data_IF_059446800616
#
_entry.id   IF_059446800616
#
_cell.length_a   1.000
_cell.length_b   1.000
_cell.length_c   1.000
_cell.angle_alpha   90.00
_cell.angle_beta   90.00
_cell.angle_gamma   90.00
#
_symmetry.space_group_name_H-M   'P 1'
#
loop_
_entity.id
_entity.type
_entity.pdbx_description
1 polymer ?
#
# COMPACT_ATOMS: atom_id res chain seq x y z
N UNK A 1 -45.03 0.28 -8.07
CA UNK A 1 -44.56 0.22 -6.85
C UNK A 1 -43.35 -0.51 -6.68
N UNK A 2 -43.76 -1.61 -6.88
CA UNK A 2 -42.50 -2.94 -7.06
C UNK A 2 -41.48 -2.78 -7.84
N UNK A 3 -42.05 -2.32 -8.59
CA UNK A 3 -40.88 -1.94 -10.00
C UNK A 3 -39.87 -0.86 -10.06
N UNK A 4 -40.43 0.43 -9.12
CA UNK A 4 -39.61 1.95 -8.85
C UNK A 4 -38.81 1.00 -7.72
N UNK A 5 -39.53 0.11 -6.71
CA UNK A 5 -38.67 -0.02 -5.17
C UNK A 5 -37.33 -0.95 -6.05
N UNK A 6 -37.35 -1.73 -7.08
CA UNK A 6 -36.23 -2.66 -7.89
C UNK A 6 -35.49 -1.54 -8.17
N UNK A 7 -35.99 -0.99 -8.81
CA UNK A 7 -35.02 0.18 -9.33
C UNK A 7 -34.07 0.88 -8.43
N UNK A 8 -34.65 1.39 -7.65
CA UNK A 8 -34.33 1.97 -6.19
C UNK A 8 -33.31 1.17 -5.65
N UNK A 9 -33.70 -0.34 -5.91
CA UNK A 9 -32.42 -0.84 -4.70
C UNK A 9 -31.51 -1.27 -5.90
N UNK A 10 -31.24 -1.51 -7.16
CA UNK A 10 -30.27 -1.61 -8.27
C UNK A 10 -29.56 -0.44 -8.32
N UNK A 11 -29.98 0.88 -8.17
CA UNK A 11 -29.39 2.11 -7.97
C UNK A 11 -28.68 2.11 -6.62
N UNK A 12 -29.17 1.77 -5.21
CA UNK A 12 -27.96 1.32 -3.99
C UNK A 12 -27.08 0.64 -4.07
N UNK A 13 -27.21 -0.60 -4.81
CA UNK A 13 -26.18 -1.44 -5.15
C UNK A 13 -25.01 -1.00 -6.11
N UNK A 14 -25.79 0.25 -7.10
CA UNK A 14 -24.70 1.20 -8.45
C UNK A 14 -24.05 1.99 -7.67
N UNK A 15 -24.61 2.83 -6.62
CA UNK A 15 -24.06 3.89 -5.89
C UNK A 15 -22.49 3.41 -5.37
N UNK A 16 -21.67 4.03 -6.01
CA UNK A 16 -20.24 3.05 -5.70
C UNK A 16 -20.05 3.10 -3.93
N UNK A 17 -20.65 2.12 -3.32
CA UNK A 17 -20.28 2.41 -1.63
C UNK A 17 -18.67 2.03 -1.37
N UNK A 18 -17.92 2.99 -1.75
CA UNK A 18 -17.04 3.51 -1.69
C UNK A 18 -15.94 4.13 -2.44
N UNK A 19 -16.32 5.37 -2.79
CA UNK A 19 -15.42 6.27 -3.00
C UNK A 19 -13.62 5.44 -2.48
N UNK A 20 -13.15 4.53 -2.94
CA UNK A 20 -11.67 4.52 -3.58
C UNK A 20 -10.99 5.96 -3.42
N UNK A 21 -10.85 6.72 -2.15
CA UNK A 21 -10.70 8.02 -2.34
C UNK A 21 -8.86 7.96 -2.14
N UNK A 22 -8.61 6.47 -1.74
CA UNK A 22 -7.16 6.12 -1.44
C UNK A 22 -6.74 5.06 -2.42
N UNK A 23 -5.49 5.33 -3.12
CA UNK A 23 -5.37 4.18 -4.47
C UNK A 23 -4.51 3.37 -3.42
N UNK A 24 -4.29 3.44 -2.14
CA UNK A 24 -3.35 2.37 -1.58
C UNK A 24 -3.65 2.57 0.13
N UNK A 25 -3.33 1.27 0.68
CA UNK A 25 -3.81 1.46 2.27
C UNK A 25 -2.64 2.17 2.90
N UNK A 26 -2.66 2.22 4.40
CA UNK A 26 -1.57 3.12 4.59
C UNK A 26 -1.92 2.77 5.96
N UNK A 27 -1.08 3.30 7.27
CA UNK A 27 -0.61 2.72 8.51
C UNK A 27 -2.06 2.85 9.28
N UNK A 28 -3.42 3.18 8.85
CA UNK A 28 -4.56 3.17 9.53
C UNK A 28 -5.71 2.07 9.01
N UNK A 29 -5.23 1.73 7.46
CA UNK A 29 -6.00 0.50 7.38
C UNK A 29 -5.10 -1.01 7.57
N UNK A 30 -3.65 -0.47 7.92
CA UNK A 30 -3.11 -1.78 8.38
C UNK A 30 -3.16 -2.27 9.79
N UNK A 31 -3.47 -1.19 10.91
CA UNK A 31 -3.93 -1.13 12.11
C UNK A 31 -5.50 -2.31 12.74
N UNK A 32 -6.35 -1.46 10.98
CA UNK A 32 -7.84 -2.15 11.26
C UNK A 32 -7.89 -3.39 11.01
N UNK A 33 -6.65 -4.00 10.17
CA UNK A 33 -6.89 -5.48 9.89
C UNK A 33 -7.06 -6.38 11.17
N UNK A 34 -6.44 -6.12 12.38
CA UNK A 34 -6.58 -6.60 13.62
C UNK A 34 -8.21 -6.93 13.65
N UNK A 35 -9.02 -5.60 14.14
CA UNK A 35 -10.21 -5.11 14.30
C UNK A 35 -11.11 -6.20 12.96
N UNK A 36 -11.02 -6.42 11.85
CA UNK A 36 -11.44 -6.74 10.61
C UNK A 36 -11.25 -8.49 10.48
N UNK A 37 -10.26 -9.05 11.32
CA UNK A 37 -9.73 -10.21 11.57
C UNK A 37 -10.41 -11.07 13.16
N UNK A 38 -11.56 -9.99 13.81
CA UNK A 38 -11.51 -10.47 14.83
C UNK A 38 -10.63 -10.75 16.05
N UNK A 39 -9.43 -10.02 16.11
CA UNK A 39 -8.64 -10.21 16.49
C UNK A 39 -7.73 -11.74 16.68
N UNK A 40 -7.81 -12.31 15.28
CA UNK A 40 -7.80 -13.62 15.27
C UNK A 40 -5.98 -13.58 14.46
N UNK A 41 -5.23 -14.32 15.49
CA UNK A 41 -3.86 -13.74 14.90
C UNK A 41 -3.30 -14.27 13.32
N UNK A 42 -3.95 -15.86 13.27
CA UNK A 42 -3.58 -16.50 12.18
C UNK A 42 -4.41 -15.68 10.49
N UNK A 43 -5.64 -15.16 10.75
CA UNK A 43 -6.70 -14.64 9.49
C UNK A 43 -5.35 -13.04 9.63
N UNK A 44 -5.48 -12.73 10.70
CA UNK A 44 -5.31 -11.68 10.83
C UNK A 44 -3.22 -11.34 10.10
N UNK A 45 -2.71 -12.11 10.03
CA UNK A 45 -1.31 -12.56 9.30
C UNK A 45 -1.75 -12.91 7.58
N UNK A 46 -2.55 -13.58 7.73
CA UNK A 46 -2.82 -13.83 5.97
C UNK A 46 -3.44 -12.62 5.51
N UNK A 47 -4.29 -11.54 6.13
CA UNK A 47 -4.87 -10.61 5.38
C UNK A 47 -3.76 -9.78 5.09
N UNK A 48 -2.69 -9.36 6.17
CA UNK A 48 -1.49 -8.87 5.74
C UNK A 48 -0.43 -9.35 4.67
N UNK A 49 -0.41 -10.17 4.46
CA UNK A 49 0.61 -10.83 3.95
C UNK A 49 -0.04 -10.94 2.62
N UNK A 50 -1.48 -11.07 2.22
CA UNK A 50 -2.08 -11.14 1.07
C UNK A 50 -2.01 -9.83 0.46
N UNK A 51 -2.16 -8.83 1.21
CA UNK A 51 -2.33 -7.45 0.37
C UNK A 51 -0.49 -7.58 -0.05
N UNK A 52 0.56 -7.91 1.08
CA UNK A 52 1.67 -7.50 0.59
C UNK A 52 2.25 -8.03 -0.69
N UNK A 53 1.48 -9.65 -0.86
CA UNK A 53 2.11 -10.20 -1.82
C UNK A 53 1.37 -9.63 -3.10
N UNK A 54 -0.15 -8.77 -3.00
CA UNK A 54 -0.71 -8.17 -4.48
C UNK A 54 0.17 -7.11 -4.16
N UNK A 55 0.62 -6.51 -3.83
CA UNK A 55 2.01 -4.84 -3.92
C UNK A 55 3.01 -5.67 -4.86
N UNK A 56 3.68 -6.41 -3.98
CA UNK A 56 5.08 -6.86 -5.04
C UNK A 56 4.76 -7.97 -6.36
N UNK A 57 3.47 -9.07 -6.16
CA UNK A 57 3.31 -9.14 -7.75
C UNK A 57 2.92 -7.80 -8.88
N UNK A 58 1.86 -7.04 -8.17
CA UNK A 58 1.86 -5.62 -9.40
C UNK A 58 2.87 -4.73 -9.22
N UNK A 59 4.12 -4.76 -8.57
CA UNK A 59 5.48 -4.34 -8.67
C UNK A 59 5.76 -4.71 -10.22
N UNK A 60 6.00 -6.12 -9.93
CA UNK A 60 6.59 -7.35 -11.07
C UNK A 60 5.96 -6.94 -12.24
N UNK A 61 4.76 -6.76 -11.89
CA UNK A 61 3.84 -7.10 -13.67
C UNK A 61 4.40 -5.88 -13.87
N UNK A 62 4.40 -4.90 -13.27
CA UNK A 62 4.74 -3.69 -14.23
C UNK A 62 6.15 -3.21 -14.59
N UNK A 63 6.70 -3.71 -14.00
CA UNK A 63 8.62 -3.84 -14.43
C UNK A 63 8.31 -4.78 -15.73
N UNK A 64 7.84 -5.85 -15.62
CA UNK A 64 7.99 -7.00 -17.02
C UNK A 64 7.21 -5.95 -18.09
N UNK A 65 6.35 -5.40 -17.68
CA UNK A 65 5.37 -4.72 -19.12
C UNK A 65 6.54 -3.52 -19.39
N UNK A 66 7.16 -2.47 -18.61
CA UNK A 66 8.23 -1.73 -19.24
C UNK A 66 9.51 -2.34 -19.29
N UNK A 67 9.47 -3.41 -18.97
CA UNK A 67 11.32 -4.37 -19.78
C UNK A 67 10.62 -4.55 -21.11
N UNK A 68 9.46 -4.92 -21.58
CA UNK A 68 8.83 -5.45 -22.73
C UNK A 68 9.20 -4.07 -23.77
N UNK A 69 9.12 -2.87 -23.15
CA UNK A 69 9.81 -1.61 -23.99
C UNK A 69 10.81 -1.12 -24.03
N UNK A 70 11.52 -0.85 -22.73
CA UNK A 70 13.10 -0.95 -22.90
C UNK A 70 13.17 -1.24 -21.82
N UNK A 71 14.48 -1.74 -21.94
CA UNK A 71 15.17 -2.58 -20.30
C UNK A 71 15.40 -1.52 -19.91
N UNK A 72 16.73 -0.97 -19.92
CA UNK A 72 17.03 0.17 -19.00
C UNK A 72 16.27 1.12 -18.31
N UNK A 73 15.17 1.47 -19.22
CA UNK A 73 14.38 2.36 -18.28
C UNK A 73 13.40 1.33 -17.54
N UNK A 74 13.12 0.24 -17.71
CA UNK A 74 12.64 -0.03 -16.20
C UNK A 74 13.30 -0.54 -15.59
N UNK A 75 14.58 -1.35 -15.38
CA UNK A 75 15.75 -1.13 -14.21
C UNK A 75 15.73 -0.14 -13.63
N UNK A 76 16.05 1.02 -14.34
CA UNK A 76 16.02 2.69 -13.72
C UNK A 76 14.57 2.87 -13.07
N UNK A 77 13.82 2.59 -13.67
CA UNK A 77 12.67 2.84 -13.08
C UNK A 77 11.46 2.13 -12.08
N UNK A 78 12.48 0.49 -11.49
CA UNK A 78 12.28 -0.23 -10.19
C UNK A 78 13.43 0.01 -9.84
N UNK A 79 14.32 0.21 -9.77
CA UNK A 79 15.60 0.60 -8.91
C UNK A 79 15.45 0.09 -7.33
N UNK A 80 14.54 0.46 -7.11
CA UNK A 80 14.31 -0.04 -5.10
C UNK A 80 14.38 -0.98 -5.32
N UNK A 81 14.62 -0.98 -3.58
CA UNK A 81 14.66 -2.32 -2.85
C UNK A 81 13.65 -2.65 -2.30
N UNK A 82 12.83 -3.97 -2.51
CA UNK A 82 12.10 -4.69 -2.68
C UNK A 82 11.84 -6.01 -1.61
N UNK A 83 12.73 -6.79 -2.29
CA UNK A 83 13.05 -7.74 -1.90
C UNK A 83 14.46 -8.83 -0.93
N UNK A 84 14.90 -7.74 -0.09
CA UNK A 84 15.48 -7.96 1.38
C UNK A 84 14.68 -8.40 1.91
N UNK A 85 13.52 -8.52 2.41
CA UNK A 85 12.68 -8.66 3.54
C UNK A 85 11.98 -9.45 2.68
N UNK A 86 11.92 -10.94 3.58
CA UNK A 86 10.47 -11.82 2.85
C UNK A 86 9.18 -11.19 3.38
N UNK A 87 7.90 -11.57 3.28
CA UNK A 87 6.95 -11.33 3.14
C UNK A 87 6.28 -10.94 4.89
N UNK A 88 7.30 -12.22 5.35
CA UNK A 88 6.55 -12.84 6.98
C UNK A 88 7.33 -11.43 7.51
N UNK A 89 8.63 -11.49 7.21
CA UNK A 89 9.76 -10.54 7.83
C UNK A 89 9.07 -8.89 7.44
N UNK A 90 8.63 -8.42 6.33
CA UNK A 90 7.70 -7.34 6.01
C UNK A 90 6.49 -6.92 7.14
N UNK A 91 5.76 -8.18 7.46
CA UNK A 91 4.30 -7.99 8.58
C UNK A 91 5.34 -7.16 9.46
N UNK A 92 5.49 -8.30 9.97
CA UNK A 92 6.65 -7.89 11.30
C UNK A 92 7.08 -6.13 11.53
N UNK A 93 8.20 -6.23 10.70
CA UNK A 93 8.76 -4.56 10.32
C UNK A 93 7.60 -3.66 10.11
N UNK A 94 7.15 -3.74 9.18
CA UNK A 94 5.28 -3.05 8.71
C UNK A 94 4.57 -2.46 10.22
N UNK A 95 4.30 -3.81 11.23
CA UNK A 95 3.72 -3.49 12.20
C UNK A 95 4.58 -2.60 13.41
N UNK A 96 5.79 -2.51 13.45
CA UNK A 96 6.99 -1.54 14.08
C UNK A 96 7.21 -0.78 13.66
N UNK A 97 6.88 -0.25 12.08
CA UNK A 97 6.88 0.96 11.21
C UNK A 97 5.76 1.71 11.53
N UNK A 98 4.49 1.40 11.53
CA UNK A 98 2.82 2.02 11.67
C UNK A 98 3.14 1.96 12.98
N UNK A 99 3.31 1.37 14.37
CA UNK A 99 3.25 1.30 15.68
C UNK A 99 3.65 3.27 15.81
N UNK A 100 4.67 4.02 15.14
CA UNK A 100 4.86 5.35 15.00
C UNK A 100 3.71 6.02 13.99
N UNK A 101 2.86 6.52 15.38
CA UNK A 101 1.46 7.44 14.50
C UNK A 101 1.99 8.82 13.38
N UNK A 102 3.36 9.09 13.83
CA UNK A 102 3.65 9.98 12.73
C UNK A 102 3.81 8.84 10.91
N UNK A 103 4.03 7.93 10.61
CA UNK A 103 3.96 6.82 9.89
C UNK A 103 2.40 6.62 9.25
N UNK A 104 1.48 7.09 10.19
CA UNK A 104 0.23 6.40 9.73
C UNK A 104 -0.84 6.94 8.12
N UNK A 105 0.20 7.56 8.20
CA UNK A 105 -0.29 8.34 6.47
C UNK A 105 0.67 7.98 5.47
N UNK A 106 1.90 7.31 5.44
CA UNK A 106 2.56 6.93 4.55
C UNK A 106 2.11 5.43 3.95
N UNK A 107 2.30 5.74 2.21
CA UNK A 107 0.93 4.65 1.67
C UNK A 107 2.23 3.55 1.86
N UNK A 108 1.66 1.89 1.81
CA UNK A 108 1.88 0.54 2.11
C UNK A 108 3.01 0.64 0.99
N UNK A 109 3.20 0.57 0.10
CA UNK A 109 4.14 0.27 -1.32
C UNK A 109 5.22 1.03 -0.96
N UNK A 110 5.00 2.41 -0.07
CA UNK A 110 6.30 3.18 0.14
C UNK A 110 7.00 2.76 1.18
N UNK A 111 5.87 2.38 2.02
CA UNK A 111 6.41 1.55 3.51
C UNK A 111 6.99 0.13 3.09
N UNK A 112 7.09 -0.30 2.27
CA UNK A 112 7.54 -1.54 1.81
C UNK A 112 8.81 -1.47 1.82
N UNK A 113 9.17 -0.09 0.73
CA UNK A 113 10.09 -0.13 0.69
C UNK A 113 10.88 0.38 1.62
N UNK A 114 10.88 1.49 2.16
CA UNK A 114 11.34 1.78 3.38
C UNK A 114 11.55 0.48 4.49
N UNK A 115 10.44 -0.30 4.64
CA UNK A 115 11.24 -1.51 5.32
C UNK A 115 12.62 -2.30 4.72
N UNK A 116 12.41 -2.27 3.77
CA UNK A 116 13.41 -2.76 2.72
C UNK A 116 14.72 -2.16 3.07
N UNK A 117 14.78 -0.89 2.94
CA UNK A 117 16.00 0.26 3.18
C UNK A 117 16.78 -0.40 4.70
N UNK A 118 15.66 0.45 5.51
CA UNK A 118 15.69 -0.41 6.98
C UNK A 118 16.95 -2.08 7.11
N UNK A 119 16.32 -2.92 6.61
CA UNK A 119 16.73 -4.07 6.66
C UNK A 119 18.30 -3.72 5.91
N UNK A 120 18.45 -3.61 5.06
CA UNK A 120 19.69 -3.19 4.12
C UNK A 120 20.50 -2.24 4.60
N UNK A 121 20.30 -1.62 5.86
CA UNK A 121 20.94 -0.27 6.48
C UNK A 121 21.55 0.46 5.92
N UNK A 122 20.47 0.89 4.95
CA UNK A 122 21.10 2.24 4.03
C UNK A 122 21.17 3.11 4.99
N UNK A 123 22.00 4.02 4.51
CA UNK A 123 22.36 5.17 5.24
C UNK A 123 20.99 6.08 5.95
N UNK A 124 21.12 6.45 7.28
CA UNK A 124 19.74 6.91 7.42
C UNK A 124 19.15 8.36 7.17
N UNK A 125 19.95 9.09 6.69
CA UNK A 125 19.86 10.25 5.76
C UNK A 125 18.87 9.76 4.68
N UNK A 126 19.18 9.09 3.80
CA UNK A 126 18.57 8.52 2.35
C UNK A 126 17.07 7.90 2.76
N UNK A 127 17.26 7.12 4.15
CA UNK A 127 16.00 6.52 4.54
C UNK A 127 15.09 7.98 4.56
N UNK A 128 15.49 8.69 5.74
CA UNK A 128 14.47 9.97 6.22
C UNK A 128 14.21 10.63 5.06
N UNK A 129 15.29 11.34 3.73
CA UNK A 129 14.36 11.83 2.61
C UNK A 129 13.68 10.70 1.76
N UNK A 130 13.54 9.80 1.40
CA UNK A 130 12.69 8.81 1.32
C UNK A 130 10.95 9.27 2.00
N UNK A 131 11.19 8.75 3.17
CA UNK A 131 9.86 8.85 3.63
C UNK A 131 9.71 10.60 3.60
N UNK A 132 9.95 11.70 3.56
CA UNK A 132 10.10 13.00 3.36
C UNK A 132 9.19 12.83 2.18
N UNK A 133 9.83 12.46 1.27
CA UNK A 133 9.84 12.45 -0.13
C UNK A 133 7.74 11.62 -0.43
N UNK A 134 7.93 10.37 0.26
CA UNK A 134 6.92 9.84 -0.03
C UNK A 134 5.63 10.62 0.88
N UNK A 135 5.89 11.19 1.83
CA UNK A 135 4.65 12.22 2.67
C UNK A 135 4.31 13.27 2.31
N UNK A 136 5.33 13.91 1.42
CA UNK A 136 5.35 14.93 -0.10
C UNK A 136 4.20 14.60 -1.01
N UNK A 137 4.82 13.50 -1.72
CA UNK A 137 3.75 12.82 -2.83
C UNK A 137 2.25 12.51 -2.51
N UNK A 138 2.33 11.73 -1.54
CA UNK A 138 1.09 11.62 -0.67
C UNK A 138 -0.10 12.62 -0.38
N UNK A 139 0.39 13.73 -0.08
CA UNK A 139 -0.25 14.99 0.51
C UNK A 139 -0.58 15.65 -0.89
N UNK A 140 0.45 15.54 -1.82
CA UNK A 140 0.29 16.02 -3.48
C UNK A 140 -1.53 15.57 -3.94
N UNK A 141 -1.05 14.65 -3.92
CA UNK A 141 -2.07 13.29 -4.77
C UNK A 141 -3.25 13.82 -4.27
N UNK A 142 -3.40 13.79 -2.50
CA UNK A 142 -4.99 14.49 -2.36
C UNK A 142 -4.89 15.42 -2.25
N UNK A 143 -4.14 16.86 -2.32
CA UNK A 143 -4.66 17.86 -2.59
C UNK A 143 -5.25 18.06 -4.51
N UNK A 144 -4.44 17.29 -5.06
CA UNK A 144 -5.05 17.41 -6.36
C UNK A 144 -6.37 16.72 -6.74
N UNK A 145 -6.45 15.46 -5.66
CA UNK A 145 -7.58 15.05 -6.20
C UNK A 145 -9.31 16.04 -5.19
N UNK A 146 -8.58 16.42 -4.53
CA UNK A 146 -9.91 17.44 -3.89
C UNK A 146 -10.54 18.98 -4.77
N UNK A 147 -9.65 19.09 -5.74
CA UNK A 147 -10.26 20.37 -6.57
C UNK A 147 -10.43 19.70 -7.92
#
# INVERSE_FOLDING_TARGET
>A
MKRLLIIILILIIYTPAQQMDRLFWNGGDWRRIEKTANYDPELTYMMKVGYINGVLDARLFYYLKAWTMEQAFADSLYAETVDYLSPRELVKVLDNFYADPINGYIPLPSAIIICNMFGERIPMNKIDKYIRHSKEWINRMILENNQ
#
